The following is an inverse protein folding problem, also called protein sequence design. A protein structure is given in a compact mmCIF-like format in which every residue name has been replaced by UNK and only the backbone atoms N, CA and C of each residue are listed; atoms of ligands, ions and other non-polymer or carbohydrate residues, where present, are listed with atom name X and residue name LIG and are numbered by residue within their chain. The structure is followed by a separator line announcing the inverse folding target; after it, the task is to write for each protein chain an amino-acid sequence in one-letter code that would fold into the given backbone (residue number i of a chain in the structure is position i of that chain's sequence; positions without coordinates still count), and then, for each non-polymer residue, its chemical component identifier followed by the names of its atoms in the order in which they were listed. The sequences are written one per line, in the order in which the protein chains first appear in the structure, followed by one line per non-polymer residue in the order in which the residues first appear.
data_IF_398469275706
#
_entry.id   IF_398469275706
#
_cell.length_a   1.000
_cell.length_b   1.000
_cell.length_c   1.000
_cell.angle_alpha   90.00
_cell.angle_beta   90.00
_cell.angle_gamma   90.00
#
_symmetry.space_group_name_H-M   'P 1'
#
loop_
_entity.id
_entity.type
_entity.pdbx_description
1 polymer ?
#
# COMPACT_ATOMS: atom_id res chain seq x y z
N UNK A 1 -27.95 -21.35 23.26
CA UNK A 1 -26.83 -21.45 22.44
C UNK A 1 -26.13 -20.42 22.73
N UNK A 2 -25.02 -20.21 22.91
CA UNK A 2 -24.38 -19.06 23.07
C UNK A 2 -23.30 -18.89 21.71
N UNK A 3 -23.15 -18.29 20.83
CA UNK A 3 -22.18 -18.62 19.84
C UNK A 3 -21.40 -17.27 20.43
N UNK A 4 -19.95 -17.36 21.09
CA UNK A 4 -18.94 -16.34 21.06
C UNK A 4 -18.36 -15.64 19.50
N UNK A 5 -18.21 -14.69 19.71
CA UNK A 5 -17.93 -14.06 18.25
C UNK A 5 -16.87 -14.92 17.80
N UNK A 6 -17.12 -14.82 16.46
CA UNK A 6 -15.89 -14.95 15.33
C UNK A 6 -14.54 -13.81 15.41
N UNK A 7 -13.52 -13.75 15.83
CA UNK A 7 -13.08 -13.12 15.65
C UNK A 7 -12.44 -12.82 14.45
N UNK A 8 -12.83 -12.22 13.33
CA UNK A 8 -12.22 -12.56 12.03
C UNK A 8 -10.79 -11.84 12.48
N UNK A 9 -9.89 -12.53 12.12
CA UNK A 9 -8.18 -12.20 12.35
C UNK A 9 -7.98 -11.59 11.28
N UNK A 10 -8.00 -9.90 11.17
CA UNK A 10 -7.03 -9.23 9.76
C UNK A 10 -5.55 -10.40 10.18
N UNK A 11 -4.93 -10.55 9.04
CA UNK A 11 -3.96 -10.58 9.21
C UNK A 11 -2.86 -9.36 9.33
N UNK A 12 -1.68 -9.79 10.42
CA UNK A 12 -0.83 -8.49 10.65
C UNK A 12 0.89 -9.13 9.35
N UNK A 13 0.76 -8.52 8.59
CA UNK A 13 1.92 -8.42 7.78
C UNK A 13 3.02 -7.54 8.34
N UNK A 14 4.48 -8.15 8.37
CA UNK A 14 5.50 -7.61 8.98
C UNK A 14 6.91 -7.24 7.53
N UNK A 15 6.84 -6.54 7.44
CA UNK A 15 7.68 -6.03 6.07
C UNK A 15 9.32 -5.86 6.83
N UNK A 16 10.44 -7.03 7.02
CA UNK A 16 11.77 -6.50 7.19
C UNK A 16 13.22 -6.73 6.36
N UNK A 17 13.65 -6.21 6.39
CA UNK A 17 14.82 -5.97 6.17
C UNK A 17 16.28 -4.66 6.62
N UNK A 18 17.04 -4.22 5.81
CA UNK A 18 17.89 -3.33 6.49
C UNK A 18 17.66 -1.70 6.23
N UNK A 19 18.35 -0.69 7.16
CA UNK A 19 17.94 0.19 6.98
C UNK A 19 17.99 0.76 5.85
N UNK A 20 17.78 1.86 4.76
CA UNK A 20 18.14 2.29 3.66
C UNK A 20 17.10 1.11 2.48
N UNK A 21 16.65 0.01 2.88
CA UNK A 21 16.02 -0.93 1.57
C UNK A 21 14.48 -0.12 1.15
N UNK A 22 13.76 1.07 1.62
CA UNK A 22 12.68 1.27 1.64
C UNK A 22 11.90 1.03 1.52
N UNK A 23 11.82 0.43 2.97
CA UNK A 23 10.81 -0.28 3.84
C UNK A 23 9.88 0.57 3.82
N UNK A 24 10.15 1.89 4.50
CA UNK A 24 9.44 3.44 4.95
C UNK A 24 8.74 3.59 4.16
N UNK A 25 9.51 3.88 2.85
CA UNK A 25 8.83 4.39 1.66
C UNK A 25 7.88 3.66 0.82
N UNK A 26 8.09 2.03 0.95
CA UNK A 26 6.78 1.06 0.59
C UNK A 26 5.56 1.58 1.42
N UNK A 27 5.74 1.20 2.37
CA UNK A 27 4.71 1.97 3.74
C UNK A 27 3.94 3.12 3.25
N UNK A 28 4.58 4.02 2.54
CA UNK A 28 3.69 5.52 2.45
C UNK A 28 3.51 5.51 0.96
N UNK A 29 3.86 4.30 0.36
CA UNK A 29 3.06 3.77 -1.15
C UNK A 29 2.04 3.49 -1.02
N UNK A 30 2.07 2.37 0.15
CA UNK A 30 0.54 1.89 0.16
C UNK A 30 -0.22 2.50 1.14
N UNK A 31 0.30 3.62 1.73
CA UNK A 31 -0.64 4.65 2.85
C UNK A 31 -1.29 5.91 1.45
N UNK A 32 -0.89 5.67 0.50
CA UNK A 32 -1.40 6.95 -0.88
C UNK A 32 -0.11 8.12 -0.11
N UNK A 33 0.29 7.99 0.81
CA UNK A 33 1.02 9.19 1.32
C UNK A 33 1.92 9.91 -0.05
N UNK A 34 2.75 9.24 -0.65
CA UNK A 34 3.49 8.85 -1.60
C UNK A 34 3.35 8.13 -2.69
N UNK A 35 3.25 8.87 -4.26
CA UNK A 35 3.34 8.06 -5.13
C UNK A 35 4.43 7.42 -5.64
N UNK A 36 4.75 6.16 -5.85
CA UNK A 36 6.28 5.60 -6.98
C UNK A 36 6.08 6.78 -8.29
N UNK A 37 7.72 6.66 -8.88
CA UNK A 37 8.27 7.52 -9.90
C UNK A 37 8.11 6.22 -10.70
N UNK A 38 8.14 4.73 -10.39
CA UNK A 38 8.41 3.66 -11.15
C UNK A 38 9.49 3.20 -11.56
N UNK A 39 10.90 4.03 -10.86
CA UNK A 39 12.17 3.90 -11.65
C UNK A 39 12.12 4.85 -12.35
N UNK A 40 11.78 5.97 -12.63
CA UNK A 40 12.16 7.39 -13.86
C UNK A 40 12.86 7.91 -12.31
N UNK A 41 13.77 8.42 -12.93
CA UNK A 41 14.63 9.73 -12.08
C UNK A 41 14.45 11.16 -12.65
N UNK A 42 13.47 11.10 -13.68
CA UNK A 42 13.07 12.44 -14.24
C UNK A 42 12.31 13.01 -13.63
N UNK A 43 11.01 12.04 -13.18
CA UNK A 43 9.96 12.74 -12.38
C UNK A 43 9.97 12.27 -10.87
N UNK A 44 9.52 12.80 -10.18
CA UNK A 44 9.54 12.80 -8.55
C UNK A 44 7.97 11.65 -8.50
N UNK A 45 6.94 11.60 -9.09
CA UNK A 45 5.85 10.83 -9.09
C UNK A 45 5.19 10.55 -10.49
N UNK A 46 4.53 9.09 -10.68
CA UNK A 46 3.88 8.92 -11.72
C UNK A 46 2.52 8.87 -11.26
N UNK A 47 1.51 8.96 -12.64
CA UNK A 47 0.49 8.99 -12.35
C UNK A 47 -0.56 7.64 -12.19
N UNK A 48 -1.75 7.94 -11.64
CA UNK A 48 -2.00 6.58 -10.83
C UNK A 48 -2.19 5.44 -11.77
N UNK A 49 -2.66 5.82 -13.43
CA UNK A 49 -3.06 5.13 -13.91
C UNK A 49 -1.96 4.39 -14.26
N UNK A 50 -0.71 4.57 -14.19
CA UNK A 50 0.81 3.90 -14.68
C UNK A 50 0.68 3.46 -13.28
N UNK A 51 0.63 3.70 -12.50
CA UNK A 51 1.04 3.34 -11.46
C UNK A 51 0.32 1.57 -11.31
N UNK A 52 -1.16 2.03 -11.08
CA UNK A 52 -1.75 0.32 -11.12
C UNK A 52 -1.71 -0.34 -12.61
N UNK A 53 -1.21 -0.27 -13.80
CA UNK A 53 -0.93 -0.44 -14.43
C UNK A 53 0.57 -1.45 -14.62
N UNK A 54 1.62 -0.85 -14.19
CA UNK A 54 2.50 -1.40 -13.67
C UNK A 54 2.53 -2.89 -12.57
N UNK A 55 1.56 -2.86 -11.60
CA UNK A 55 0.72 -3.66 -10.32
C UNK A 55 0.45 -4.98 -11.14
N UNK A 56 0.96 -6.32 -11.05
CA UNK A 56 0.19 -7.27 -11.77
C UNK A 56 -1.89 -7.53 -11.51
N UNK A 57 -2.53 -8.31 -11.73
CA UNK A 57 -3.98 -8.17 -10.92
C UNK A 57 -3.74 -8.80 -9.82
N UNK A 58 -4.70 -8.45 -8.90
CA UNK A 58 -5.02 -9.34 -7.47
C UNK A 58 -4.68 -7.98 -6.75
N UNK A 59 -4.92 -8.76 -5.37
CA UNK A 59 -4.66 -7.68 -4.10
C UNK A 59 -4.17 -6.05 -3.86
N UNK A 60 -3.27 -6.34 -4.56
CA UNK A 60 -1.80 -4.73 -4.33
C UNK A 60 -2.84 -4.01 -5.33
N UNK A 61 -3.13 -4.67 -6.87
CA UNK A 61 -3.56 -3.67 -7.69
C UNK A 61 -5.35 -3.01 -7.05
N UNK A 62 -5.80 -3.95 -6.50
CA UNK A 62 -7.44 -3.47 -6.01
C UNK A 62 -7.11 -2.24 -4.97
N UNK A 63 -6.05 -2.77 -3.96
CA UNK A 63 -5.58 -1.90 -2.80
C UNK A 63 -5.34 -0.31 -3.40
N UNK A 64 -4.20 -0.15 -4.31
CA UNK A 64 -3.77 0.58 -5.19
C UNK A 64 -4.96 1.79 -5.96
N UNK A 65 -6.57 0.75 -6.51
CA UNK A 65 -7.66 1.21 -6.69
C UNK A 65 -7.85 2.44 -5.97
N UNK A 66 -8.15 1.58 -4.53
CA UNK A 66 -8.68 2.26 -3.75
C UNK A 66 -8.05 3.40 -2.93
N UNK A 67 -6.64 3.16 -2.94
CA UNK A 67 -6.04 4.21 -2.58
C UNK A 67 -6.50 5.33 -3.62
N UNK A 68 -6.16 5.78 -4.33
CA UNK A 68 -6.40 6.43 -5.53
C UNK A 68 -7.86 7.28 -5.56
N UNK A 69 -8.83 6.49 -5.26
CA UNK A 69 -9.88 7.03 -4.70
C UNK A 69 -10.19 7.54 -3.50
N UNK A 70 -8.78 7.53 -2.81
CA UNK A 70 -8.95 8.84 -1.38
C UNK A 70 -9.83 7.78 -0.56
N UNK A 71 -9.84 6.28 -0.73
CA UNK A 71 -10.98 5.43 -0.36
C UNK A 71 -10.08 4.45 1.34
N UNK A 72 -9.02 4.40 1.78
CA UNK A 72 -8.33 4.22 2.57
C UNK A 72 -8.06 4.75 3.51
N UNK A 73 -8.35 4.48 4.88
CA UNK A 73 -8.20 5.23 6.41
C UNK A 73 -6.98 4.51 6.21
N UNK A 74 -5.92 4.72 6.70
CA UNK A 74 -4.73 4.61 7.06
C UNK A 74 -4.23 5.53 8.22
N UNK A 75 -3.72 4.84 9.06
CA UNK A 75 -2.64 4.98 10.47
C UNK A 75 -1.70 4.88 10.58
N UNK A 76 -0.59 5.73 10.02
CA UNK A 76 0.80 5.73 10.55
C UNK A 76 1.19 5.69 11.81
N UNK A 77 2.14 5.25 12.62
CA UNK A 77 2.66 5.73 13.54
C UNK A 77 4.06 6.17 13.48
N UNK A 78 4.35 7.37 13.56
CA UNK A 78 5.77 7.97 13.41
C UNK A 78 6.56 7.40 14.35
#
# INVERSE_FOLDING_TARGET
MYRLPSIESEGVIGMLGPNGMGKSTALSVLAGTRQPNLGDWEIDSAAWDDIIQSVPSGLVREHMVRVSAGESSVSMKP
#
